data_IF_506135433054
#
_entry.id   IF_506135433054
#
_cell.length_a   1.000
_cell.length_b   1.000
_cell.length_c   1.000
_cell.angle_alpha   90.00
_cell.angle_beta   90.00
_cell.angle_gamma   90.00
#
_symmetry.space_group_name_H-M   'P 1'
#
loop_
_entity.id
_entity.type
_entity.pdbx_description
1 polymer ?
#
# COMPACT_ATOMS: atom_id res chain seq x y z
N UNK A 1 0.48 26.03 15.77
CA UNK A 1 0.86 24.45 15.94
C UNK A 1 0.52 24.27 13.91
N UNK A 2 1.62 23.94 13.08
CA UNK A 2 1.56 23.29 12.12
C UNK A 2 0.75 22.05 11.94
N UNK A 3 -0.35 21.83 11.79
CA UNK A 3 -0.92 20.41 11.76
C UNK A 3 -0.49 19.55 10.72
N UNK A 4 -0.09 18.42 11.53
CA UNK A 4 0.53 17.69 10.24
C UNK A 4 -0.64 17.72 8.70
N UNK A 5 -1.65 17.50 9.12
CA UNK A 5 -2.68 18.07 8.36
C UNK A 5 -2.84 19.25 6.71
N UNK A 6 -2.26 20.65 7.84
CA UNK A 6 -2.36 22.07 6.78
C UNK A 6 -1.26 21.95 5.63
N UNK A 7 -0.11 20.97 6.03
CA UNK A 7 1.21 20.97 5.25
C UNK A 7 1.31 19.47 4.26
N UNK A 8 -0.06 18.77 4.31
CA UNK A 8 0.23 17.56 3.49
C UNK A 8 -1.51 16.70 3.64
N UNK A 9 -2.29 17.07 4.23
CA UNK A 9 -3.47 16.35 4.37
C UNK A 9 -4.35 16.54 2.90
N UNK A 10 -4.17 17.13 2.16
CA UNK A 10 -5.36 17.63 1.64
C UNK A 10 -5.12 17.13 -0.05
N UNK A 11 -3.95 17.76 0.07
CA UNK A 11 -3.41 16.98 -1.64
C UNK A 11 -3.54 15.60 -1.92
N UNK A 12 -2.26 14.90 -0.72
CA UNK A 12 -1.86 13.56 -0.96
C UNK A 12 -3.50 12.16 -0.81
N UNK A 13 -4.53 12.82 -0.04
CA UNK A 13 -6.08 12.01 0.10
C UNK A 13 -6.42 12.11 -1.31
N UNK A 14 -6.29 13.16 -1.68
CA UNK A 14 -7.46 13.21 -2.95
C UNK A 14 -7.00 12.01 -4.06
N UNK A 15 -5.02 12.16 -4.01
CA UNK A 15 -4.41 11.07 -4.96
C UNK A 15 -4.51 9.77 -4.34
N UNK A 16 -4.72 9.81 -2.72
CA UNK A 16 -4.51 8.52 -2.84
C UNK A 16 -6.20 7.89 -2.80
N UNK A 17 -7.14 8.23 -2.82
CA UNK A 17 -8.09 8.22 -3.09
C UNK A 17 -8.87 7.73 -4.81
N UNK A 18 -8.26 8.42 -5.56
CA UNK A 18 -8.41 8.62 -7.15
C UNK A 18 -7.87 6.99 -7.27
N UNK A 19 -6.84 6.83 -6.59
CA UNK A 19 -6.13 5.20 -6.61
C UNK A 19 -6.55 3.87 -6.24
N UNK A 20 -7.45 4.24 -5.14
CA UNK A 20 -8.56 3.42 -4.57
C UNK A 20 -10.02 2.55 -5.31
N UNK A 21 -9.78 3.39 -6.65
CA UNK A 21 -11.26 3.09 -7.01
C UNK A 21 -10.94 1.93 -8.25
N UNK A 22 -9.79 2.13 -9.24
CA UNK A 22 -9.62 1.10 -10.20
C UNK A 22 -9.73 -0.30 -10.00
N UNK A 23 -10.39 -1.02 -10.34
CA UNK A 23 -10.51 -2.48 -10.28
C UNK A 23 -9.20 -2.93 -11.04
N UNK A 24 -8.45 -4.34 -10.09
CA UNK A 24 -7.35 -5.08 -10.29
C UNK A 24 -7.49 -6.02 -11.96
N UNK A 25 -8.56 -5.61 -12.10
CA UNK A 25 -9.21 -6.93 -13.54
C UNK A 25 -8.44 -6.20 -14.89
N UNK A 26 -7.14 -5.61 -14.99
CA UNK A 26 -6.62 -5.39 -15.93
C UNK A 26 -5.86 -6.24 -16.52
N UNK A 27 -5.43 -6.30 -17.93
CA UNK A 27 -3.88 -6.90 -18.39
C UNK A 27 -2.78 -6.30 -17.91
N UNK A 28 -2.88 -5.54 -17.40
CA UNK A 28 -1.73 -4.55 -16.11
C UNK A 28 -1.56 -4.85 -15.04
N UNK A 29 -1.89 -5.92 -14.06
CA UNK A 29 -2.05 -6.13 -13.12
C UNK A 29 -0.91 -5.51 -12.13
N UNK A 30 0.48 -5.36 -12.99
CA UNK A 30 1.98 -5.01 -12.32
C UNK A 30 2.08 -3.66 -12.04
N UNK A 31 1.44 -3.09 -13.41
CA UNK A 31 1.79 -1.35 -13.32
C UNK A 31 0.82 -1.12 -12.29
N UNK A 32 -0.05 -1.35 -12.41
CA UNK A 32 -0.99 -1.10 -11.17
C UNK A 32 -0.93 -0.91 -9.86
N UNK A 33 -0.25 -2.00 -9.60
CA UNK A 33 0.48 -2.68 -8.18
C UNK A 33 1.50 -1.47 -8.11
N UNK A 34 2.80 -1.36 -9.20
CA UNK A 34 3.41 -0.30 -8.46
C UNK A 34 3.03 1.34 -8.26
N UNK A 35 1.99 1.64 -9.11
CA UNK A 35 1.21 3.06 -9.06
C UNK A 35 0.67 3.07 -7.56
N UNK A 36 0.09 1.99 -7.41
CA UNK A 36 -0.42 1.82 -5.92
C UNK A 36 0.83 1.76 -4.87
N UNK A 37 1.94 1.20 -5.04
CA UNK A 37 2.82 1.40 -4.24
C UNK A 37 3.85 2.46 -3.97
N UNK A 38 3.91 3.11 -5.09
CA UNK A 38 4.41 4.79 -4.81
C UNK A 38 3.92 5.78 -3.89
N UNK A 39 2.45 5.18 -3.71
CA UNK A 39 1.51 6.05 -2.76
C UNK A 39 1.31 5.60 -1.39
N UNK A 40 1.57 4.49 -1.40
CA UNK A 40 2.03 3.97 -0.12
C UNK A 40 3.02 4.14 0.51
N UNK A 41 4.56 4.07 -0.35
CA UNK A 41 5.59 4.61 0.07
C UNK A 41 5.63 5.90 0.31
N UNK A 42 5.13 7.03 -0.26
CA UNK A 42 5.13 8.32 0.12
C UNK A 42 4.41 8.74 1.83
N UNK A 43 3.38 7.30 2.13
CA UNK A 43 2.77 7.70 3.03
C UNK A 43 4.05 6.83 4.23
N UNK A 44 4.55 5.74 4.13
CA UNK A 44 5.23 5.25 4.77
C UNK A 44 6.58 6.07 5.34
N UNK A 45 7.03 6.94 4.26
CA UNK A 45 8.51 7.64 4.54
C UNK A 45 7.85 8.81 5.66
N UNK A 46 6.35 9.37 5.26
CA UNK A 46 5.87 10.31 6.82
C UNK A 46 5.60 10.21 7.60
N UNK A 47 5.21 8.51 7.93
CA UNK A 47 4.81 8.24 9.31
C UNK A 47 5.82 7.55 9.95
N UNK A 48 6.49 7.15 9.42
CA UNK A 48 8.20 6.38 9.49
C UNK A 48 8.74 5.58 8.82
N UNK A 49 10.39 6.70 9.21
CA UNK A 49 10.85 6.32 7.66
C UNK A 49 11.75 4.80 7.77
N UNK A 50 11.76 4.09 8.94
CA UNK A 50 11.84 2.39 9.43
C UNK A 50 11.37 1.32 8.67
N UNK A 51 9.94 2.23 7.83
CA UNK A 51 9.23 1.16 7.26
C UNK A 51 9.81 0.49 6.09
N UNK A 52 9.80 -0.58 5.77
CA UNK A 52 9.99 -1.01 4.41
C UNK A 52 9.51 -0.50 3.40
N UNK A 53 9.95 -0.32 2.24
CA UNK A 53 8.99 0.22 0.90
C UNK A 53 8.51 -1.00 -0.07
N UNK A 54 7.64 -0.48 -0.39
CA UNK A 54 7.38 -1.30 -1.73
C UNK A 54 7.76 -1.01 -2.51
N UNK A 55 8.05 -2.39 -3.47
CA UNK A 55 8.67 -2.01 -5.43
C UNK A 55 7.44 -1.14 -6.16
N UNK A 56 8.36 -0.24 -6.70
CA UNK A 56 7.67 0.35 -7.14
C UNK A 56 7.62 0.62 -9.07
N UNK A 57 8.70 -0.65 -9.53
CA UNK A 57 8.65 -1.21 -10.66
C UNK A 57 9.89 -2.54 -10.75
N UNK A 58 9.61 -3.06 -12.20
CA UNK A 58 9.86 -4.52 -12.15
C UNK A 58 11.29 -4.53 -12.20
N UNK A 59 12.12 -3.02 -12.11
CA UNK A 59 13.62 -2.99 -12.01
C UNK A 59 14.12 -3.59 -10.84
N UNK A 60 13.37 -3.23 -9.40
CA UNK A 60 13.43 -3.53 -8.11
C UNK A 60 14.05 -4.99 -7.71
N UNK A 61 15.42 -4.76 -7.47
CA UNK A 61 16.24 -6.22 -7.58
C UNK A 61 15.52 -7.47 -6.72
N UNK A 62 15.08 -7.62 -5.91
CA UNK A 62 14.11 -7.89 -4.84
C UNK A 62 13.03 -8.73 -5.24
N UNK A 63 12.64 -8.30 -6.30
CA UNK A 63 11.16 -8.86 -7.62
C UNK A 63 11.61 -9.23 -9.16
N UNK A 64 13.23 -8.72 -9.40
CA UNK A 64 13.54 -8.83 -10.40
C UNK A 64 13.68 -10.36 -10.58
N UNK A 65 12.81 -10.87 -11.44
CA UNK A 65 12.20 -12.23 -12.60
C UNK A 65 11.61 -12.81 -11.17
N UNK A 66 10.62 -12.33 -10.18
CA UNK A 66 9.64 -13.05 -9.19
C UNK A 66 8.69 -13.12 -10.54
N UNK A 67 8.05 -14.93 -10.30
CA UNK A 67 6.82 -14.48 -10.89
C UNK A 67 5.53 -13.83 -10.41
N UNK A 68 4.67 -13.38 -11.05
CA UNK A 68 3.34 -12.32 -10.43
C UNK A 68 3.02 -12.44 -9.38
N UNK A 69 2.61 -13.86 -9.40
CA UNK A 69 2.01 -14.03 -8.18
C UNK A 69 3.18 -13.88 -6.73
N UNK A 70 4.11 -14.50 -6.81
CA UNK A 70 5.47 -14.29 -5.60
C UNK A 70 5.47 -13.16 -5.55
N UNK A 71 5.19 -11.88 -6.60
CA UNK A 71 5.38 -10.56 -6.55
C UNK A 71 4.21 -9.89 -5.28
N UNK A 72 2.89 -10.51 -5.51
CA UNK A 72 2.19 -10.13 -4.34
C UNK A 72 2.31 -10.22 -3.14
N UNK A 73 2.38 -12.12 -3.06
CA UNK A 73 2.72 -12.01 -1.66
C UNK A 73 4.06 -11.61 -1.29
N UNK A 74 5.23 -11.42 -1.99
CA UNK A 74 6.42 -10.23 -1.06
C UNK A 74 5.48 -8.27 -0.78
N UNK A 75 4.55 -8.50 -1.46
CA UNK A 75 3.81 -7.10 -0.91
C UNK A 75 2.74 -7.32 0.32
N UNK A 76 2.68 -8.68 0.32
CA UNK A 76 1.39 -8.90 1.11
C UNK A 76 2.48 -9.08 2.77
N UNK A 77 3.54 -9.38 2.85
CA UNK A 77 4.88 -9.77 4.02
C UNK A 77 5.36 -8.29 3.80
N UNK A 78 5.78 -7.27 3.23
CA UNK A 78 6.47 -6.74 3.68
C UNK A 78 4.87 -5.51 4.21
N UNK A 79 3.98 -5.31 3.39
CA UNK A 79 2.68 -4.79 4.67
C UNK A 79 2.30 -5.28 6.06
N UNK A 80 2.73 -6.36 6.28
CA UNK A 80 2.24 -7.46 7.34
C UNK A 80 2.99 -7.08 8.03
N UNK A 81 4.50 -6.51 7.54
CA UNK A 81 5.49 -6.55 8.63
C UNK A 81 5.31 -4.54 9.35
N UNK A 82 4.94 -4.35 8.19
CA UNK A 82 5.30 -2.75 8.38
C UNK A 82 4.07 -2.56 9.04
N UNK A 83 2.93 -3.07 9.32
CA UNK A 83 1.27 -2.94 10.15
C UNK A 83 1.73 -2.89 11.43
N UNK A 84 2.78 -3.81 11.86
CA UNK A 84 3.16 -4.31 13.38
C UNK A 84 3.58 -2.65 13.74
N UNK A 85 4.61 -2.19 12.98
CA UNK A 85 5.69 -1.14 13.38
C UNK A 85 4.56 -0.20 13.32
N UNK A 86 3.48 -0.07 12.46
CA UNK A 86 2.42 0.80 12.56
C UNK A 86 1.13 0.95 13.50
N UNK A 87 0.97 -0.43 14.11
CA UNK A 87 -0.11 -0.47 15.53
C UNK A 87 -1.08 -0.93 14.85
N UNK A 88 -0.78 -1.52 13.59
CA UNK A 88 -2.87 -1.92 12.68
C UNK A 88 -2.71 -3.18 12.31
N UNK A 89 -3.47 -4.02 12.67
CA UNK A 89 -3.82 -5.33 12.95
C UNK A 89 -4.10 -5.62 11.58
N UNK A 90 -3.05 -6.01 10.52
CA UNK A 90 -3.12 -6.46 9.17
C UNK A 90 -3.15 -8.39 9.12
N UNK A 91 -4.01 -8.80 8.65
CA UNK A 91 -3.72 -10.46 8.45
C UNK A 91 -3.00 -10.43 7.28
N UNK A 92 -1.88 -11.91 7.73
CA UNK A 92 -1.33 -12.20 6.99
C UNK A 92 -1.91 -13.48 6.14
N UNK A 93 -1.98 -12.85 4.49
CA UNK A 93 -2.90 -14.13 3.81
C UNK A 93 -1.54 -15.27 3.43
N UNK A 94 -2.12 -15.97 3.13
CA UNK A 94 -1.71 -17.27 2.09
C UNK A 94 -1.21 -17.53 1.26
N UNK A 95 -0.57 -18.15 0.57
CA UNK A 95 0.38 -18.18 -0.48
C UNK A 95 -0.93 -19.45 -1.71
N UNK A 96 -2.24 -18.56 -1.70
CA UNK A 96 -2.81 -18.97 -2.61
C UNK A 96 -3.40 -18.20 -4.40
N UNK A 97 -3.31 -19.09 -5.35
CA UNK A 97 -4.26 -17.92 -6.75
C UNK A 97 -5.27 -16.93 -6.31
N UNK A 98 -6.21 -17.56 -5.46
CA UNK A 98 -7.00 -16.47 -5.03
C UNK A 98 -6.32 -15.09 -4.80
N UNK A 99 -5.45 -15.06 -3.85
CA UNK A 99 -4.76 -14.05 -3.01
C UNK A 99 -4.44 -12.81 -4.61
N UNK A 100 -3.88 -13.47 -5.46
CA UNK A 100 -3.56 -12.61 -6.85
C UNK A 100 -4.67 -12.11 -7.75
N UNK A 101 -5.67 -12.62 -7.20
CA UNK A 101 -6.84 -12.05 -8.09
C UNK A 101 -7.56 -11.13 -7.46
N UNK A 102 -7.18 -11.27 -5.75
CA UNK A 102 -8.00 -10.19 -5.28
C UNK A 102 -7.66 -9.35 -3.80
N UNK A 103 -6.24 -8.94 -4.47
CA UNK A 103 -5.15 -7.87 -3.81
C UNK A 103 -5.51 -6.99 -3.22
N UNK A 104 -6.70 -6.32 -4.46
CA UNK A 104 -7.35 -5.24 -3.73
C UNK A 104 -8.08 -5.34 -2.52
N UNK A 105 -8.74 -6.23 -2.36
CA UNK A 105 -9.59 -6.27 -0.93
C UNK A 105 -8.78 -6.53 -0.09
N UNK A 106 -7.60 -7.56 -0.31
CA UNK A 106 -7.19 -8.18 1.17
C UNK A 106 -5.83 -7.11 1.25
N UNK A 107 -5.12 -6.67 0.04
CA UNK A 107 -3.87 -5.88 0.80
C UNK A 107 -4.40 -4.75 0.92
N UNK A 108 -4.71 -3.96 -0.20
CA UNK A 108 -4.78 -2.32 -0.86
C UNK A 108 -5.66 -1.50 -0.08
N UNK A 109 -7.13 -2.07 0.49
CA UNK A 109 -8.31 -1.81 0.80
C UNK A 109 -8.26 -1.29 2.61
N UNK A 110 -7.55 -2.64 3.19
CA UNK A 110 -7.20 -1.96 4.56
C UNK A 110 -6.70 -1.61 4.79
N UNK A 111 -5.19 -0.95 4.01
CA UNK A 111 -4.31 -0.10 4.46
C UNK A 111 -4.90 1.35 4.01
N UNK A 112 -5.51 1.56 3.31
CA UNK A 112 -6.23 2.77 3.30
C UNK A 112 -7.29 2.90 3.61
N UNK A 113 -8.09 1.84 4.52
CA UNK A 113 -9.03 2.59 5.44
C UNK A 113 -8.78 2.71 6.55
N UNK A 114 -7.23 2.27 7.06
CA UNK A 114 -5.97 2.99 8.30
C UNK A 114 -5.71 4.24 8.11
N UNK A 115 -5.34 4.13 7.06
CA UNK A 115 -4.26 5.59 6.21
C UNK A 115 -5.26 6.77 6.76
N UNK A 116 -6.62 6.24 6.11
CA UNK A 116 -7.92 7.35 6.28
C UNK A 116 -8.06 7.64 7.40
N UNK A 117 -7.83 6.50 8.57
CA UNK A 117 -8.42 6.78 10.03
C UNK A 117 -7.42 7.95 10.80
N UNK A 118 -6.01 7.38 10.24
CA UNK A 118 -4.83 8.43 10.99
C UNK A 118 -4.87 9.69 10.46
N UNK A 119 -5.20 9.94 8.99
CA UNK A 119 -5.75 11.34 8.46
C UNK A 119 -6.85 11.80 9.53
N UNK A 120 -8.01 11.15 9.35
CA UNK A 120 -9.34 11.68 9.58
C UNK A 120 -8.85 12.06 11.66
N UNK A 121 -8.38 11.34 11.91
CA UNK A 121 -8.01 11.33 13.89
C UNK A 121 -6.79 12.73 14.17
N UNK A 122 -6.35 13.35 13.28
CA UNK A 122 -5.53 14.57 12.76
C UNK A 122 -5.81 15.48 12.74
N UNK A 123 -7.28 15.24 11.91
CA UNK A 123 -7.78 16.18 11.34
C UNK A 123 -8.80 17.25 12.66
N UNK A 124 -9.27 16.33 13.34
CA UNK A 124 -10.27 16.63 14.55
C UNK A 124 -9.72 17.11 15.73
#
# INVERSE_FOLDING_TARGET
>A
MNSFYDRYGNVHTKEISKLSIQPIHSKDLMGKAFAANKILNLYFQQVNKELKLLPENNLDPEIKKMPRIGYFYYINELIYQNSKSLGFNYPLYEKHLSFAVNTKEKVYSPIMKHINKLIDKCSG
#
